data_IF_546239701308
#
_entry.id   IF_546239701308
#
_cell.length_a   1.000
_cell.length_b   1.000
_cell.length_c   1.000
_cell.angle_alpha   90.00
_cell.angle_beta   90.00
_cell.angle_gamma   90.00
#
_symmetry.space_group_name_H-M   'P 1'
#
loop_
_entity.id
_entity.type
_entity.pdbx_description
1 polymer ?
#
# COMPACT_ATOMS: atom_id res chain seq x y z
N UNK A 1 23.11 17.42 -24.25
CA UNK A 1 23.26 15.37 -25.43
C UNK A 1 22.13 16.37 -26.59
N UNK A 2 21.60 17.39 -26.40
CA UNK A 2 20.45 17.27 -27.91
C UNK A 2 21.23 18.19 -28.79
N UNK A 3 22.07 19.06 -28.03
CA UNK A 3 22.81 20.33 -29.05
C UNK A 3 24.24 19.25 -29.69
N UNK A 4 24.63 18.44 -29.63
CA UNK A 4 25.76 17.64 -29.81
C UNK A 4 25.34 17.43 -31.55
N UNK A 5 26.35 17.04 -32.88
CA UNK A 5 26.73 16.61 -33.50
C UNK A 5 26.39 14.99 -33.51
N UNK A 6 26.06 14.56 -34.81
CA UNK A 6 26.26 12.75 -34.27
C UNK A 6 27.54 12.35 -34.55
N UNK A 7 28.30 12.88 -34.83
CA UNK A 7 29.63 13.07 -34.56
C UNK A 7 30.58 13.22 -33.09
N UNK A 8 30.04 14.12 -32.58
CA UNK A 8 29.86 14.26 -31.35
C UNK A 8 29.21 13.27 -30.39
N UNK A 9 28.05 13.24 -30.78
CA UNK A 9 27.73 11.76 -30.05
C UNK A 9 28.30 10.15 -29.93
N UNK A 10 28.91 10.07 -31.14
CA UNK A 10 29.48 8.93 -31.65
C UNK A 10 30.91 8.92 -30.82
N UNK A 11 31.43 10.11 -31.00
CA UNK A 11 32.94 10.01 -30.29
C UNK A 11 32.56 10.27 -28.59
N UNK A 12 31.50 11.00 -27.94
CA UNK A 12 31.24 10.39 -26.76
C UNK A 12 31.02 8.98 -25.87
N UNK A 13 30.20 8.88 -27.18
CA UNK A 13 29.88 6.81 -26.82
C UNK A 13 30.64 6.46 -26.99
N UNK A 14 31.59 6.37 -27.92
CA UNK A 14 33.05 5.95 -27.80
C UNK A 14 34.08 6.11 -26.58
N UNK A 15 33.99 7.19 -26.33
CA UNK A 15 34.69 7.75 -24.85
C UNK A 15 34.35 7.07 -23.86
N UNK A 16 32.68 7.38 -23.48
CA UNK A 16 32.42 6.25 -22.59
C UNK A 16 32.48 5.07 -22.48
N UNK A 17 32.48 4.65 -23.69
CA UNK A 17 33.04 2.76 -23.83
C UNK A 17 34.33 2.80 -23.31
N UNK A 18 35.56 3.79 -23.97
CA UNK A 18 36.47 3.03 -23.39
C UNK A 18 37.22 3.68 -22.25
N UNK A 19 36.07 4.21 -21.39
CA UNK A 19 36.06 5.05 -20.04
C UNK A 19 36.91 6.03 -20.01
N UNK A 20 36.88 7.19 -21.16
CA UNK A 20 38.22 8.12 -21.23
C UNK A 20 37.38 9.39 -20.74
N UNK A 21 35.77 9.36 -20.04
CA UNK A 21 35.21 10.60 -19.95
C UNK A 21 35.50 10.90 -18.17
N UNK A 22 36.69 11.65 -17.84
CA UNK A 22 35.99 12.44 -16.62
C UNK A 22 34.72 13.15 -16.23
N UNK A 23 33.80 12.13 -15.87
CA UNK A 23 32.71 13.17 -15.45
C UNK A 23 32.46 12.25 -13.46
N UNK A 24 32.39 13.12 -12.78
CA UNK A 24 32.38 12.99 -11.79
C UNK A 24 30.34 12.79 -11.07
N UNK A 25 30.29 11.30 -11.55
CA UNK A 25 28.59 10.90 -11.59
C UNK A 25 28.84 10.17 -10.52
N UNK A 26 28.33 10.95 -8.88
CA UNK A 26 28.28 10.02 -7.79
C UNK A 26 27.51 8.69 -7.94
N UNK A 27 27.87 7.83 -7.49
CA UNK A 27 27.79 6.15 -7.76
C UNK A 27 27.29 6.17 -5.93
N UNK A 28 26.17 5.63 -6.32
CA UNK A 28 24.88 5.41 -5.18
C UNK A 28 25.81 4.56 -3.93
N UNK A 29 25.61 4.51 -2.47
CA UNK A 29 26.41 4.31 -1.13
C UNK A 29 26.11 2.61 -1.49
N UNK A 30 25.82 1.87 -2.11
CA UNK A 30 26.22 0.55 -2.53
C UNK A 30 26.85 0.11 -4.02
N UNK A 31 27.35 1.23 -4.12
CA UNK A 31 28.14 0.52 -5.36
C UNK A 31 29.31 1.20 -4.93
N UNK A 32 29.83 1.65 -3.53
CA UNK A 32 31.19 1.66 -3.14
C UNK A 32 32.55 1.39 -3.86
N UNK A 33 33.02 0.31 -4.57
CA UNK A 33 33.99 -0.45 -5.17
C UNK A 33 34.01 -0.03 -6.39
N UNK A 34 33.10 0.65 -7.03
CA UNK A 34 33.96 1.21 -8.34
C UNK A 34 34.49 2.24 -8.28
N UNK A 35 35.74 2.44 -8.30
CA UNK A 35 36.60 3.56 -8.80
C UNK A 35 36.68 4.01 -10.31
N UNK A 36 36.36 4.94 -10.74
CA UNK A 36 36.68 5.02 -12.28
C UNK A 36 37.79 5.50 -13.37
N UNK A 37 39.00 5.42 -12.25
CA UNK A 37 40.04 5.73 -12.85
C UNK A 37 41.08 4.28 -12.97
N UNK A 38 40.28 3.19 -13.17
CA UNK A 38 41.09 2.17 -13.27
C UNK A 38 40.60 1.44 -14.84
N UNK A 39 41.72 1.54 -15.92
CA UNK A 39 41.78 0.84 -17.20
C UNK A 39 41.45 -0.39 -16.69
N UNK A 40 40.31 -1.08 -16.38
CA UNK A 40 40.10 -2.16 -15.85
C UNK A 40 40.33 -3.07 -17.29
N UNK A 41 41.23 -4.13 -17.33
CA UNK A 41 41.69 -4.59 -18.07
C UNK A 41 40.37 -6.24 -18.51
N UNK A 42 39.97 -5.87 -19.51
CA UNK A 42 38.66 -6.96 -19.60
C UNK A 42 38.95 -8.24 -19.62
N UNK A 43 39.98 -8.37 -20.37
CA UNK A 43 40.59 -10.06 -21.10
C UNK A 43 41.34 -10.63 -19.65
N UNK A 44 42.14 -9.46 -18.52
CA UNK A 44 42.56 -9.95 -16.93
C UNK A 44 41.17 -10.29 -16.15
N UNK A 45 40.34 -9.73 -16.59
CA UNK A 45 38.97 -10.28 -15.65
C UNK A 45 38.65 -11.45 -16.18
N UNK A 46 38.72 -11.84 -16.89
CA UNK A 46 38.22 -13.17 -17.88
C UNK A 46 39.21 -14.45 -17.76
N UNK A 47 40.31 -13.64 -17.48
CA UNK A 47 41.23 -14.35 -17.50
C UNK A 47 41.80 -15.12 -16.24
N UNK A 48 41.45 -14.04 -14.79
CA UNK A 48 41.36 -13.93 -13.85
C UNK A 48 40.51 -15.47 -12.88
N UNK A 49 39.39 -15.47 -13.82
CA UNK A 49 38.33 -16.02 -13.29
C UNK A 49 38.60 -16.88 -14.09
N UNK A 50 39.17 -17.67 -15.00
CA UNK A 50 39.71 -19.20 -15.77
C UNK A 50 40.69 -19.64 -15.04
N UNK A 51 41.63 -18.42 -14.70
CA UNK A 51 42.80 -19.39 -13.60
C UNK A 51 42.34 -19.35 -12.43
N UNK A 52 41.36 -18.71 -11.84
CA UNK A 52 40.88 -19.39 -10.10
C UNK A 52 40.02 -20.34 -9.96
N UNK A 53 39.28 -20.54 -11.12
CA UNK A 53 38.33 -22.14 -11.51
C UNK A 53 39.44 -23.10 -11.91
N UNK A 54 40.38 -22.97 -12.41
CA UNK A 54 41.29 -24.07 -12.95
C UNK A 54 42.19 -24.60 -11.66
N UNK A 55 42.63 -23.40 -10.63
CA UNK A 55 42.97 -23.76 -9.22
C UNK A 55 42.33 -24.05 -8.29
N UNK A 56 40.92 -24.20 -8.14
CA UNK A 56 40.06 -24.67 -7.80
C UNK A 56 39.64 -26.06 -8.07
N UNK A 57 39.59 -26.51 -9.28
CA UNK A 57 39.58 -27.81 -10.14
C UNK A 57 40.74 -28.74 -9.46
N UNK A 58 41.90 -28.27 -9.53
CA UNK A 58 43.24 -28.91 -9.38
C UNK A 58 43.19 -28.97 -8.14
N UNK A 59 42.97 -28.47 -6.83
CA UNK A 59 42.85 -28.58 -5.63
C UNK A 59 42.02 -29.27 -5.04
N UNK A 60 40.85 -29.30 -5.96
CA UNK A 60 39.81 -30.49 -5.82
C UNK A 60 39.90 -32.06 -5.83
N UNK A 61 40.99 -31.90 -7.49
CA UNK A 61 41.60 -33.36 -7.39
C UNK A 61 42.38 -34.15 -6.89
N UNK A 62 43.34 -32.64 -6.08
CA UNK A 62 43.86 -33.14 -5.12
C UNK A 62 43.50 -34.16 -4.10
N UNK A 63 42.72 -33.67 -3.49
CA UNK A 63 42.04 -34.05 -2.38
C UNK A 63 41.13 -35.22 -2.40
N UNK A 64 41.09 -35.71 -3.76
CA UNK A 64 40.20 -36.70 -4.36
C UNK A 64 41.02 -37.40 -4.51
N UNK A 65 42.25 -37.34 -5.20
CA UNK A 65 43.11 -38.84 -4.93
C UNK A 65 44.12 -38.94 -3.62
N UNK A 66 44.14 -38.20 -2.61
CA UNK A 66 44.48 -38.49 -1.79
C UNK A 66 43.92 -39.55 -0.45
N UNK A 67 42.24 -39.48 -1.15
CA UNK A 67 41.46 -40.37 -0.48
C UNK A 67 41.35 -41.40 -0.97
N UNK A 68 41.69 -41.88 -2.03
CA UNK A 68 41.90 -42.97 -2.74
C UNK A 68 42.90 -44.08 -2.66
N UNK A 69 44.16 -43.08 -2.40
CA UNK A 69 45.42 -43.98 -2.10
C UNK A 69 45.58 -44.92 -1.10
N UNK A 70 45.49 -44.41 0.19
CA UNK A 70 45.14 -45.39 1.73
C UNK A 70 44.72 -46.01 2.33
N UNK A 71 44.10 -47.12 2.68
CA UNK A 71 43.13 -47.19 3.92
C UNK A 71 43.83 -47.56 5.47
N UNK A 72 45.10 -47.70 5.58
CA UNK A 72 46.39 -47.95 6.76
C UNK A 72 46.61 -46.77 7.91
N UNK A 73 45.29 -47.11 8.93
CA UNK A 73 45.51 -47.35 9.86
C UNK A 73 46.61 -46.10 10.42
N UNK A 74 46.57 -44.77 10.47
CA UNK A 74 47.14 -43.54 11.05
C UNK A 74 46.13 -42.70 11.26
N UNK A 75 45.31 -42.78 12.18
CA UNK A 75 44.35 -42.09 12.30
C UNK A 75 44.83 -40.44 13.44
N UNK A 76 44.56 -39.58 13.33
CA UNK A 76 43.98 -38.65 14.27
C UNK A 76 44.22 -36.91 13.54
N UNK A 77 45.17 -36.49 12.34
CA UNK A 77 45.51 -35.53 12.82
C UNK A 77 45.07 -34.63 10.84
N UNK A 78 44.78 -35.78 10.00
CA UNK A 78 44.31 -35.35 8.77
C UNK A 78 43.06 -34.65 8.34
N UNK A 79 42.28 -35.11 9.23
CA UNK A 79 40.79 -34.62 9.32
C UNK A 79 40.50 -33.25 9.23
N UNK A 80 41.60 -32.42 10.16
CA UNK A 80 41.44 -30.94 10.59
C UNK A 80 42.40 -30.24 9.72
N UNK A 81 42.82 -31.04 8.72
CA UNK A 81 43.90 -30.58 7.54
C UNK A 81 42.73 -30.51 6.32
N UNK A 82 42.06 -31.35 5.96
CA UNK A 82 40.81 -31.50 5.15
C UNK A 82 39.78 -30.38 5.33
N UNK A 83 39.28 -30.16 6.44
CA UNK A 83 38.19 -29.14 6.88
C UNK A 83 38.77 -27.82 6.67
N UNK A 84 39.96 -27.29 7.10
CA UNK A 84 40.66 -26.13 6.74
C UNK A 84 40.95 -25.85 4.92
N UNK A 85 41.18 -27.26 4.21
CA UNK A 85 41.41 -26.90 3.03
C UNK A 85 39.79 -26.82 2.19
N UNK A 86 38.86 -27.72 2.74
CA UNK A 86 36.89 -27.26 2.45
C UNK A 86 36.89 -25.65 2.32
N UNK A 87 37.24 -25.20 3.80
CA UNK A 87 36.71 -23.90 3.82
C UNK A 87 37.45 -22.62 3.20
N UNK A 88 38.87 -22.97 2.83
CA UNK A 88 39.37 -22.28 1.59
C UNK A 88 39.13 -22.32 0.50
N UNK A 89 38.52 -23.96 0.07
CA UNK A 89 37.92 -23.93 -1.15
C UNK A 89 36.29 -23.20 -0.95
N UNK A 90 35.92 -23.15 -0.15
CA UNK A 90 34.62 -22.90 -0.27
C UNK A 90 34.83 -20.86 -0.25
N UNK A 91 35.50 -20.58 0.14
CA UNK A 91 35.98 -19.23 0.17
C UNK A 91 36.61 -18.31 -1.17
N UNK A 92 37.21 -19.55 -1.67
CA UNK A 92 37.74 -19.53 -3.05
C UNK A 92 36.26 -19.18 -4.47
N UNK A 93 35.64 -20.18 -4.15
CA UNK A 93 34.04 -20.10 -5.08
C UNK A 93 33.50 -19.04 -4.66
N UNK A 94 33.53 -18.86 -3.36
CA UNK A 94 31.93 -17.33 -3.29
C UNK A 94 33.40 -15.84 -4.12
N UNK A 95 34.93 -15.93 -3.84
CA UNK A 95 35.34 -15.26 -5.11
C UNK A 95 35.01 -15.34 -6.57
N UNK A 96 35.33 -16.38 -7.13
CA UNK A 96 34.57 -16.80 -8.67
C UNK A 96 33.27 -16.49 -8.81
N UNK A 97 32.36 -16.87 -7.99
CA UNK A 97 31.01 -16.17 -8.01
C UNK A 97 30.75 -15.02 -7.93
N UNK A 98 31.52 -13.88 -7.09
CA UNK A 98 31.82 -12.70 -7.30
C UNK A 98 31.73 -12.19 -8.63
N UNK A 99 33.22 -12.45 -9.21
CA UNK A 99 34.02 -12.28 -10.77
C UNK A 99 32.95 -12.54 -11.67
N UNK A 100 32.54 -13.98 -11.81
CA UNK A 100 31.59 -13.94 -12.64
C UNK A 100 30.28 -13.06 -12.81
N UNK A 101 29.53 -12.75 -11.79
CA UNK A 101 28.29 -11.79 -11.51
C UNK A 101 29.28 -10.15 -12.53
N UNK A 102 29.83 -10.15 -11.64
CA UNK A 102 31.20 -8.93 -12.35
C UNK A 102 31.24 -8.87 -13.97
N UNK A 103 31.97 -9.99 -14.38
CA UNK A 103 32.01 -9.82 -15.65
C UNK A 103 30.66 -10.22 -16.08
N UNK A 104 29.95 -10.70 -15.88
CA UNK A 104 28.29 -10.70 -16.62
C UNK A 104 27.52 -9.67 -16.54
N UNK A 105 27.95 -8.86 -15.33
CA UNK A 105 27.15 -7.53 -15.61
C UNK A 105 27.56 -6.45 -15.98
N UNK A 106 29.47 -6.72 -16.79
CA UNK A 106 30.09 -5.94 -17.38
C UNK A 106 29.18 -6.51 -19.02
N UNK A 107 29.59 -7.47 -19.21
CA UNK A 107 28.64 -7.78 -20.29
C UNK A 107 27.64 -7.27 -20.95
N UNK A 108 26.29 -7.46 -20.09
CA UNK A 108 25.11 -7.05 -19.98
C UNK A 108 25.26 -5.07 -20.44
N UNK A 109 25.71 -4.56 -19.57
CA UNK A 109 25.93 -3.00 -20.02
C UNK A 109 26.48 -2.79 -21.55
N UNK A 110 27.61 -3.48 -21.45
CA UNK A 110 28.27 -3.40 -22.87
C UNK A 110 27.18 -3.31 -24.25
N UNK A 111 26.41 -4.50 -23.61
CA UNK A 111 25.48 -5.17 -25.13
C UNK A 111 24.48 -4.01 -25.33
N UNK A 112 24.23 -3.53 -23.66
CA UNK A 112 23.09 -2.74 -23.40
C UNK A 112 23.09 -1.34 -24.19
N UNK A 113 24.93 -0.89 -24.22
CA UNK A 113 25.47 0.32 -24.80
C UNK A 113 25.64 0.18 -26.29
N UNK A 114 25.76 -0.69 -26.90
CA UNK A 114 25.64 -1.46 -28.32
C UNK A 114 24.19 -1.07 -28.86
N UNK A 115 23.48 -1.88 -28.15
CA UNK A 115 21.99 -1.76 -28.65
C UNK A 115 21.23 -0.76 -28.41
N UNK A 116 21.25 -0.18 -27.55
CA UNK A 116 20.90 1.58 -27.09
C UNK A 116 20.34 2.33 -28.26
N UNK A 117 21.43 2.57 -28.62
CA UNK A 117 20.95 3.74 -29.52
C UNK A 117 20.20 3.51 -31.10
N UNK A 118 19.82 1.81 -31.05
CA UNK A 118 19.14 1.65 -32.02
C UNK A 118 17.50 1.31 -31.24
N UNK A 119 17.64 1.09 -29.78
CA UNK A 119 16.44 0.76 -29.36
C UNK A 119 15.20 2.18 -29.32
N UNK A 120 14.20 2.13 -29.77
CA UNK A 120 13.26 3.15 -30.11
C UNK A 120 13.13 4.36 -28.48
N UNK A 121 12.97 3.16 -27.72
CA UNK A 121 12.75 3.83 -25.93
C UNK A 121 13.77 4.81 -25.91
N UNK A 122 15.14 5.22 -26.59
CA UNK A 122 16.43 6.37 -26.39
C UNK A 122 15.50 7.63 -27.12
N UNK A 123 14.74 6.98 -27.83
CA UNK A 123 14.19 8.69 -28.37
C UNK A 123 13.02 9.13 -28.09
N UNK A 124 12.60 8.85 -27.35
CA UNK A 124 11.23 9.51 -26.62
C UNK A 124 12.02 10.51 -25.76
N UNK A 125 11.52 11.73 -25.97
CA UNK A 125 11.46 12.98 -24.62
C UNK A 125 11.17 12.60 -23.49
N UNK A 126 11.96 13.17 -22.50
CA UNK A 126 11.74 12.65 -21.10
C UNK A 126 10.40 13.05 -20.53
N UNK A 127 9.64 13.89 -20.84
CA UNK A 127 8.15 13.78 -20.59
C UNK A 127 7.38 12.63 -21.10
N UNK A 128 7.17 12.01 -22.12
CA UNK A 128 6.84 10.75 -22.47
C UNK A 128 7.66 9.76 -21.79
N UNK A 129 8.56 9.66 -21.42
CA UNK A 129 8.89 8.96 -20.29
C UNK A 129 8.09 8.83 -19.25
N UNK A 130 8.12 10.35 -18.56
CA UNK A 130 7.66 10.44 -17.52
C UNK A 130 6.30 9.72 -17.65
N UNK A 131 5.46 10.25 -18.46
CA UNK A 131 4.29 9.97 -18.85
C UNK A 131 4.12 8.07 -18.39
N UNK A 132 5.04 7.05 -19.32
CA UNK A 132 5.02 5.80 -19.34
C UNK A 132 5.20 5.35 -17.83
N UNK A 133 5.96 6.71 -16.96
CA UNK A 133 6.32 5.63 -15.91
C UNK A 133 5.15 5.97 -14.93
N UNK A 134 4.91 7.36 -14.94
CA UNK A 134 3.46 7.18 -14.25
C UNK A 134 2.67 6.04 -14.29
N UNK A 135 1.94 5.86 -15.97
CA UNK A 135 1.31 5.03 -16.18
C UNK A 135 1.98 3.59 -15.94
N UNK A 136 3.24 3.13 -15.44
CA UNK A 136 3.62 1.94 -14.78
C UNK A 136 3.63 1.95 -13.62
N UNK A 137 3.45 2.90 -12.69
CA UNK A 137 3.20 3.20 -11.25
C UNK A 137 2.94 2.17 -10.88
N UNK A 138 3.18 1.46 -9.68
CA UNK A 138 2.55 0.78 -8.64
C UNK A 138 2.33 1.15 -7.11
N UNK A 139 1.83 0.51 -6.47
CA UNK A 139 1.84 1.42 -5.20
C UNK A 139 2.92 1.03 -4.71
N UNK A 140 3.75 1.91 -3.70
CA UNK A 140 5.20 2.40 -3.46
C UNK A 140 5.08 1.55 -2.02
N UNK A 141 5.25 0.64 -1.91
CA UNK A 141 5.69 -0.80 -0.12
C UNK A 141 6.93 -1.22 -0.34
N UNK A 142 7.27 -1.54 0.55
CA UNK A 142 7.98 -2.70 0.95
C UNK A 142 7.82 -3.38 1.02
N UNK A 143 8.25 -4.82 0.80
CA UNK A 143 8.20 -6.13 0.43
C UNK A 143 7.22 -6.83 1.46
N UNK A 144 6.49 -6.39 2.04
CA UNK A 144 5.56 -7.13 3.56
C UNK A 144 4.35 -7.67 2.68
N UNK A 145 4.78 -9.26 3.53
CA UNK A 145 3.55 -9.86 3.83
C UNK A 145 2.31 -9.84 4.42
N UNK A 146 2.51 -8.42 5.25
CA UNK A 146 1.45 -8.01 5.89
C UNK A 146 -0.15 -7.41 5.57
N UNK A 147 -0.12 -6.77 4.23
CA UNK A 147 -0.69 -6.24 3.38
C UNK A 147 -1.08 -7.65 2.92
N UNK A 148 -1.42 -8.65 2.90
CA UNK A 148 -2.13 -9.97 1.62
C UNK A 148 -2.83 -10.58 2.90
N UNK A 149 -2.98 -10.28 4.37
CA UNK A 149 -4.31 -10.36 4.59
C UNK A 149 -4.76 -9.11 4.67
N UNK A 150 -4.74 -7.94 4.13
CA UNK A 150 -6.01 -6.96 4.40
C UNK A 150 -6.53 -6.78 3.07
N UNK A 151 -5.95 -6.65 1.97
CA UNK A 151 -6.19 -6.59 0.48
C UNK A 151 -6.82 -7.93 0.25
N UNK A 152 -6.75 -9.24 0.58
CA UNK A 152 -7.29 -10.60 0.04
C UNK A 152 -6.47 -10.95 -0.65
N UNK A 153 -5.31 -10.05 -1.49
CA UNK A 153 -5.08 -10.48 -2.90
C UNK A 153 -4.43 -11.46 -3.33
N UNK A 154 -4.04 -11.85 -4.40
CA UNK A 154 -3.79 -13.27 -4.99
C UNK A 154 -1.68 -13.51 -4.26
N UNK A 155 -1.48 -14.31 -3.88
CA UNK A 155 -0.15 -14.20 -3.33
C UNK A 155 1.17 -14.27 -4.28
N UNK A 156 1.22 -14.11 -5.43
CA UNK A 156 2.07 -14.16 -6.59
C UNK A 156 2.99 -12.81 -6.92
N UNK A 157 2.40 -11.90 -6.70
CA UNK A 157 2.24 -10.57 -6.85
C UNK A 157 3.53 -9.55 -6.28
N UNK A 158 3.08 -10.00 -4.82
CA UNK A 158 3.95 -9.58 -3.73
C UNK A 158 5.84 -9.42 -3.67
N UNK A 159 6.66 -10.51 -4.63
CA UNK A 159 7.73 -10.46 -5.02
C UNK A 159 8.18 -9.48 -5.67
N UNK A 160 7.94 -8.36 -6.28
CA UNK A 160 8.41 -7.46 -7.38
C UNK A 160 8.87 -6.54 -6.62
N UNK A 161 9.99 -5.66 -6.82
CA UNK A 161 10.41 -4.35 -6.19
C UNK A 161 9.26 -3.71 -7.02
N UNK A 162 8.60 -2.43 -5.88
CA UNK A 162 7.71 -1.13 -6.78
C UNK A 162 8.51 -0.81 -8.50
N UNK A 163 7.84 -0.38 -9.00
CA UNK A 163 8.03 -0.25 -10.42
C UNK A 163 8.80 1.36 -10.41
N UNK A 164 8.63 1.84 -9.57
CA UNK A 164 9.46 3.39 -9.59
C UNK A 164 10.86 3.07 -9.57
N UNK A 165 10.91 2.11 -8.15
CA UNK A 165 12.45 1.57 -8.04
C UNK A 165 13.22 0.94 -9.10
N UNK A 166 12.51 0.19 -9.95
CA UNK A 166 13.07 -0.68 -10.83
C UNK A 166 13.56 0.25 -12.13
N UNK A 167 12.42 1.22 -12.37
CA UNK A 167 12.58 2.69 -13.29
C UNK A 167 13.94 2.99 -12.90
N UNK A 168 13.92 3.57 -12.01
CA UNK A 168 15.20 4.70 -11.38
C UNK A 168 16.14 4.04 -11.13
N UNK A 169 16.65 2.69 -11.51
CA UNK A 169 17.68 2.05 -11.45
C UNK A 169 18.20 1.65 -12.65
N UNK A 170 17.53 1.84 -13.86
CA UNK A 170 17.65 1.15 -14.95
C UNK A 170 19.18 2.18 -15.81
N UNK A 171 19.00 3.21 -15.96
CA UNK A 171 20.14 4.38 -16.20
C UNK A 171 19.86 5.63 -15.90
N UNK A 172 21.21 6.79 -16.02
CA UNK A 172 20.87 8.03 -15.36
C UNK A 172 20.17 8.77 -16.28
N UNK A 173 19.54 8.22 -17.17
CA UNK A 173 18.44 9.27 -17.90
C UNK A 173 16.90 8.86 -17.02
N UNK A 174 16.85 7.67 -17.30
CA UNK A 174 15.40 6.84 -16.68
C UNK A 174 15.33 7.48 -15.07
N UNK A 175 16.10 7.38 -14.51
CA UNK A 175 16.36 7.74 -13.01
C UNK A 175 15.84 9.38 -12.74
N UNK A 176 16.77 10.29 -13.80
CA UNK A 176 16.50 12.10 -13.83
C UNK A 176 14.80 11.81 -14.31
N UNK A 177 13.95 11.16 -15.65
CA UNK A 177 12.89 11.53 -15.54
C UNK A 177 11.73 10.34 -14.51
N UNK A 178 11.82 9.52 -14.26
CA UNK A 178 11.56 8.82 -12.63
C UNK A 178 11.43 10.33 -11.51
N UNK A 179 12.59 10.71 -11.12
CA UNK A 179 12.90 11.48 -9.66
C UNK A 179 11.81 12.98 -10.42
N UNK A 180 11.95 13.60 -11.83
CA UNK A 180 11.40 14.50 -11.77
C UNK A 180 9.41 14.09 -11.89
N UNK A 181 8.98 12.64 -12.25
CA UNK A 181 7.33 12.42 -12.46
C UNK A 181 6.98 12.47 -10.71
N UNK A 182 6.60 13.62 -9.96
CA UNK A 182 6.08 13.44 -8.97
C UNK A 182 5.22 12.63 -8.82
N UNK A 183 4.30 12.41 -9.51
CA UNK A 183 3.04 11.77 -9.53
C UNK A 183 3.41 9.99 -9.55
N UNK A 184 4.59 9.89 -9.90
CA UNK A 184 5.16 8.59 -9.56
C UNK A 184 5.35 8.06 -8.26
N UNK A 185 5.41 8.97 -7.68
CA UNK A 185 5.87 9.03 -5.84
C UNK A 185 4.45 9.60 -4.81
N UNK A 186 3.38 9.03 -5.51
CA UNK A 186 2.20 9.84 -4.86
C UNK A 186 1.21 8.57 -4.22
N UNK A 187 1.42 7.21 -4.66
CA UNK A 187 0.39 6.26 -3.58
C UNK A 187 1.76 5.45 -3.01
N UNK A 188 1.76 5.48 -1.55
CA UNK A 188 2.38 5.04 -0.70
C UNK A 188 1.62 4.19 0.75
N UNK A 189 2.22 2.89 0.55
CA UNK A 189 1.64 2.53 1.66
C UNK A 189 3.20 2.20 2.73
N UNK A 190 3.22 2.46 3.71
CA UNK A 190 3.81 3.08 5.03
C UNK A 190 3.59 1.85 6.07
N UNK A 191 4.04 0.66 6.24
CA UNK A 191 3.75 -0.16 7.36
C UNK A 191 4.96 -0.36 8.06
N UNK A 192 5.27 -1.52 9.19
CA UNK A 192 6.28 -1.65 10.00
C UNK A 192 7.73 -2.21 8.78
N UNK A 193 7.63 -2.24 7.99
CA UNK A 193 8.98 -2.95 7.21
C UNK A 193 9.30 -2.10 6.66
N UNK A 194 9.01 -0.67 6.34
CA UNK A 194 9.54 0.35 5.53
C UNK A 194 10.22 1.37 6.43
N UNK A 195 11.45 1.00 6.19
CA UNK A 195 12.41 1.95 7.29
C UNK A 195 11.68 4.04 7.11
N UNK A 196 11.31 4.35 7.50
CA UNK A 196 11.30 6.30 8.29
C UNK A 196 11.89 6.48 6.92
N UNK A 197 12.81 6.52 7.35
CA UNK A 197 14.30 7.15 5.71
C UNK A 197 13.77 7.03 4.45
N UNK A 198 13.25 5.79 3.84
CA UNK A 198 12.93 5.65 2.71
C UNK A 198 11.57 5.92 2.44
N UNK A 199 10.59 5.81 3.39
CA UNK A 199 9.20 6.78 3.34
C UNK A 199 9.46 8.37 3.14
N UNK A 200 10.25 8.69 3.83
CA UNK A 200 10.65 10.15 3.72
C UNK A 200 11.68 10.39 2.59
N UNK A 201 11.92 10.03 2.04
CA UNK A 201 12.60 10.26 0.68
C UNK A 201 11.92 9.87 -0.46
N UNK A 202 10.81 9.05 -0.28
CA UNK A 202 9.70 8.95 -1.37
C UNK A 202 8.52 9.78 -0.95
N UNK A 203 8.38 10.71 0.10
CA UNK A 203 7.55 12.15 0.26
C UNK A 203 7.77 12.93 -0.39
N UNK A 204 9.61 13.45 -0.23
CA UNK A 204 10.25 14.48 -0.61
C UNK A 204 10.44 14.19 -1.97
N UNK A 205 9.98 13.48 -2.75
CA UNK A 205 10.14 12.78 -4.44
C UNK A 205 8.55 13.58 -5.23
N UNK A 206 7.42 13.11 -4.05
CA UNK A 206 6.44 13.27 -4.49
C UNK A 206 6.37 14.73 -4.49
N UNK A 207 6.77 15.78 -4.05
CA UNK A 207 6.83 16.90 -3.21
C UNK A 207 5.53 17.72 -2.89
N UNK A 208 4.61 18.35 -3.74
CA UNK A 208 3.36 18.82 -3.35
C UNK A 208 2.35 18.23 -4.26
N UNK A 209 2.90 17.19 -4.56
CA UNK A 209 1.17 16.48 -5.34
C UNK A 209 0.34 15.53 -4.40
N UNK A 210 -0.95 15.82 -4.69
CA UNK A 210 -1.52 15.12 -4.02
C UNK A 210 -1.25 13.64 -3.88
N UNK A 211 -1.24 12.77 -2.43
CA UNK A 211 -1.06 11.68 -1.97
C UNK A 211 -2.00 11.12 -1.87
N UNK A 212 -2.11 9.98 -1.96
CA UNK A 212 -2.63 8.71 -1.17
C UNK A 212 -1.95 7.61 -0.82
N UNK A 213 -2.16 7.84 1.04
CA UNK A 213 -1.07 7.26 1.46
C UNK A 213 -2.35 6.21 2.49
N UNK A 214 -1.38 4.87 2.56
CA UNK A 214 -1.97 3.57 3.47
C UNK A 214 -1.07 3.53 4.18
N UNK A 215 -1.48 3.66 5.81
CA UNK A 215 -0.79 3.57 6.61
C UNK A 215 -1.21 2.15 8.04
N UNK A 216 -0.31 1.07 7.72
CA UNK A 216 -0.53 0.08 8.36
C UNK A 216 0.59 -0.36 9.66
N UNK A 217 -0.43 -0.58 10.42
CA UNK A 217 0.25 -0.35 12.24
C UNK A 217 -0.52 -1.45 12.80
N UNK A 218 0.19 -3.10 12.41
CA UNK A 218 0.48 -4.26 13.42
C UNK A 218 0.25 -4.02 14.52
N UNK A 219 1.81 -3.38 15.17
CA UNK A 219 2.53 -3.37 16.18
C UNK A 219 2.07 -2.47 17.36
N UNK A 220 1.07 -2.44 18.63
CA UNK A 220 0.78 -1.20 19.22
C UNK A 220 1.94 -0.88 20.20
N UNK A 221 2.57 -0.27 19.82
CA UNK A 221 3.56 1.01 20.47
C UNK A 221 3.19 2.32 20.03
N UNK A 222 3.81 3.10 21.48
CA UNK A 222 2.81 4.64 21.61
C UNK A 222 3.90 5.17 20.78
N UNK A 223 5.67 4.53 20.85
CA UNK A 223 6.19 5.20 20.04
C UNK A 223 6.07 5.19 18.16
N UNK A 224 5.68 4.29 18.11
CA UNK A 224 4.87 3.99 16.53
C UNK A 224 4.01 4.65 16.19
N UNK A 225 2.82 4.93 16.90
CA UNK A 225 1.84 5.73 16.52
C UNK A 225 2.07 7.04 16.65
N UNK A 226 2.88 8.13 17.73
CA UNK A 226 3.34 8.92 17.36
C UNK A 226 4.04 9.36 16.67
N UNK A 227 5.18 8.50 15.93
CA UNK A 227 5.42 8.97 14.70
C UNK A 227 4.42 8.30 13.13
N UNK A 228 3.96 7.69 13.89
CA UNK A 228 2.78 7.48 12.39
C UNK A 228 1.74 8.52 11.91
N UNK A 229 1.13 9.49 13.54
CA UNK A 229 0.68 10.69 13.40
C UNK A 229 1.70 12.11 12.91
N UNK A 230 3.02 12.07 13.31
CA UNK A 230 3.66 13.19 13.12
C UNK A 230 3.98 13.12 11.30
N UNK A 231 3.93 11.95 11.01
CA UNK A 231 3.83 12.12 9.42
C UNK A 231 2.84 12.45 8.56
N UNK A 232 1.34 11.47 9.37
CA UNK A 232 -0.14 12.41 8.78
C UNK A 232 -0.20 13.65 8.57
N UNK A 233 0.47 14.70 10.01
CA UNK A 233 0.44 16.20 10.16
C UNK A 233 1.00 16.48 9.21
N UNK A 234 2.41 15.88 9.27
CA UNK A 234 3.16 16.64 7.99
C UNK A 234 2.46 16.68 6.71
N UNK A 235 1.99 15.53 6.18
CA UNK A 235 1.47 15.39 4.49
C UNK A 235 -0.19 15.88 4.38
N UNK A 236 -0.84 16.35 5.44
CA UNK A 236 -2.03 16.12 5.43
C UNK A 236 -2.32 17.23 4.44
N UNK A 237 -1.74 18.56 3.99
CA UNK A 237 -2.12 19.89 3.18
C UNK A 237 -2.55 19.16 1.93
N UNK A 238 -1.43 17.87 1.35
CA UNK A 238 -1.60 16.98 0.09
C UNK A 238 -2.60 16.16 0.10
N UNK A 239 -2.94 15.29 1.23
CA UNK A 239 -3.47 14.03 1.06
C UNK A 239 -4.80 14.09 0.41
N UNK A 240 -4.82 12.95 -0.41
CA UNK A 240 -5.88 12.65 -1.29
C UNK A 240 -6.58 11.93 -0.76
N UNK A 241 -6.25 10.93 -0.47
CA UNK A 241 -6.76 9.06 -0.13
C UNK A 241 -5.88 8.86 1.07
N UNK A 242 -6.78 8.49 2.41
CA UNK A 242 -5.83 8.05 3.25
C UNK A 242 -6.64 7.03 3.82
N UNK A 243 -6.05 5.92 4.02
CA UNK A 243 -6.58 4.46 4.48
C UNK A 243 -5.54 4.27 5.72
N UNK A 244 -6.47 3.83 7.12
CA UNK A 244 -5.20 3.63 8.34
C UNK A 244 -6.00 1.99 8.48
N UNK A 245 -5.25 1.31 8.39
CA UNK A 245 -5.43 -0.08 9.15
C UNK A 245 -4.62 0.08 10.09
N UNK A 246 -5.28 -1.02 11.17
CA UNK A 246 -4.50 -1.13 12.63
C UNK A 246 -5.26 -1.51 13.38
N UNK A 247 -5.06 -1.74 15.06
CA UNK A 247 -5.86 -2.23 16.43
C UNK A 247 -6.79 -0.95 16.17
N UNK A 248 -7.81 -1.01 17.08
CA UNK A 248 -8.93 -0.24 17.42
C UNK A 248 -8.13 1.23 18.08
N UNK A 249 -7.31 1.04 19.07
CA UNK A 249 -6.20 2.02 20.13
C UNK A 249 -5.54 2.85 19.00
N UNK A 250 -4.92 2.68 18.07
CA UNK A 250 -4.32 3.27 16.85
C UNK A 250 -5.08 4.53 16.20
N UNK A 251 -6.08 3.78 15.26
CA UNK A 251 -6.89 4.34 14.91
C UNK A 251 -7.81 5.33 15.99
N UNK A 252 -8.16 5.19 17.13
CA UNK A 252 -8.88 5.91 18.41
C UNK A 252 -7.44 7.08 18.40
N UNK A 253 -6.24 6.98 18.56
CA UNK A 253 -5.28 7.96 18.92
C UNK A 253 -5.18 8.63 17.61
N UNK A 254 -5.20 7.63 16.60
CA UNK A 254 -4.93 8.89 15.44
C UNK A 254 -6.29 10.13 15.19
N UNK A 255 -7.69 9.56 15.45
CA UNK A 255 -9.06 10.25 15.33
C UNK A 255 -8.46 11.44 16.10
N UNK A 256 -8.03 10.99 17.75
CA UNK A 256 -8.18 12.21 18.71
C UNK A 256 -7.37 13.19 18.25
N UNK A 257 -6.30 13.02 17.62
CA UNK A 257 -5.23 13.61 17.56
C UNK A 257 -4.42 14.52 16.45
N UNK A 258 -5.00 13.91 15.27
CA UNK A 258 -5.22 14.32 14.27
C UNK A 258 -5.84 15.72 13.14
N UNK A 259 -5.48 16.93 14.37
CA UNK A 259 -6.42 17.91 13.60
C UNK A 259 -5.96 18.40 12.63
N UNK A 260 -5.33 18.41 12.26
CA UNK A 260 -4.15 19.51 11.09
C UNK A 260 -5.46 19.06 9.97
N UNK A 261 -6.14 20.59 9.10
CA UNK A 261 -6.81 20.11 8.18
C UNK A 261 -5.90 19.59 7.23
N UNK A 262 -7.32 18.84 5.99
CA UNK A 262 -6.56 18.10 5.16
C UNK A 262 -7.93 18.35 4.27
N UNK A 263 -7.43 19.57 3.17
CA UNK A 263 -8.96 20.30 2.29
C UNK A 263 -8.68 19.53 0.92
N UNK A 264 -7.58 18.47 0.51
CA UNK A 264 -7.58 17.59 -0.48
C UNK A 264 -8.43 16.37 -0.38
N UNK A 265 -8.64 15.87 0.81
CA UNK A 265 -8.78 14.38 1.14
C UNK A 265 -9.92 14.20 0.56
N UNK A 266 -10.15 13.57 -0.49
CA UNK A 266 -11.32 13.15 -0.88
C UNK A 266 -11.91 11.39 -0.31
N UNK A 267 -10.97 10.91 0.12
CA UNK A 267 -11.09 9.42 0.62
C UNK A 267 -10.65 9.06 1.67
N UNK A 268 -11.68 8.61 2.98
CA UNK A 268 -10.93 7.96 4.10
C UNK A 268 -11.29 6.72 4.70
N UNK A 269 -10.43 6.31 4.89
CA UNK A 269 -10.82 3.97 5.28
C UNK A 269 -10.31 3.84 6.19
N UNK A 270 -10.97 3.65 6.91
CA UNK A 270 -10.45 3.07 8.60
C UNK A 270 -10.74 1.70 8.88
N UNK A 271 -10.16 1.08 8.89
CA UNK A 271 -10.08 -0.74 8.52
C UNK A 271 -9.28 -0.79 10.20
N UNK A 272 -10.29 -2.01 10.52
CA UNK A 272 -9.90 -2.76 11.59
C UNK A 272 -8.84 -4.06 11.14
N UNK A 273 -7.40 -4.15 12.07
CA UNK A 273 -6.60 -5.10 12.13
C UNK A 273 -7.29 -6.10 13.20
N UNK A 274 -7.73 -7.85 13.16
CA UNK A 274 -7.67 -8.70 14.07
C UNK A 274 -6.38 -8.50 14.89
N UNK A 275 -5.72 -8.30 15.72
CA UNK A 275 -4.75 -8.44 16.46
C UNK A 275 -4.56 -8.60 18.08
N UNK A 276 -3.52 -9.08 18.58
CA UNK A 276 -3.76 -9.11 19.87
C UNK A 276 -2.72 -7.69 20.35
N UNK A 277 -3.51 -6.71 20.54
CA UNK A 277 -2.58 -5.89 21.72
C UNK A 277 -2.64 -5.64 22.66
N UNK A 278 -1.52 -6.05 23.44
CA UNK A 278 -1.30 -5.92 25.04
C UNK A 278 -1.81 -4.94 25.52
N UNK A 279 -1.69 -3.45 24.55
CA UNK A 279 -2.13 -2.13 25.78
C UNK A 279 -3.38 -2.17 25.49
N UNK A 280 -4.74 -2.44 27.15
CA UNK A 280 -6.12 -2.38 26.97
C UNK A 280 -6.27 -1.08 26.62
N UNK A 281 -7.64 -0.51 25.68
CA UNK A 281 -7.67 0.98 25.18
C UNK A 281 -8.50 1.08 26.52
N UNK A 282 -7.92 2.59 26.73
CA UNK A 282 -8.74 3.21 28.32
C UNK A 282 -10.21 3.56 27.52
N UNK A 283 -10.69 3.69 26.27
CA UNK A 283 -11.97 4.16 25.65
C UNK A 283 -12.56 2.96 25.30
N UNK A 284 -13.90 2.71 25.12
CA UNK A 284 -14.54 1.36 24.66
C UNK A 284 -14.80 1.89 23.53
N UNK A 285 -15.36 3.05 22.91
CA UNK A 285 -15.28 3.93 21.66
C UNK A 285 -14.64 3.91 20.29
N UNK A 286 -14.95 3.95 19.46
CA UNK A 286 -14.07 4.13 18.07
C UNK A 286 -14.30 5.41 17.90
N UNK A 287 -13.45 6.47 17.96
CA UNK A 287 -13.28 7.70 17.41
C UNK A 287 -12.88 8.08 16.20
N UNK A 288 -13.78 8.80 15.11
CA UNK A 288 -13.41 9.27 13.53
C UNK A 288 -13.19 11.04 13.77
N UNK A 289 -12.30 11.13 12.83
CA UNK A 289 -12.25 12.31 13.00
C UNK A 289 -13.89 13.61 12.32
N UNK A 290 -13.74 14.31 12.99
CA UNK A 290 -14.89 14.89 12.78
C UNK A 290 -14.88 15.91 11.11
N UNK A 291 -16.03 15.54 10.37
CA UNK A 291 -16.12 15.64 9.07
C UNK A 291 -15.82 17.13 8.43
N UNK A 292 -15.62 17.76 9.53
CA UNK A 292 -15.62 20.11 8.87
C UNK A 292 -14.21 20.22 8.30
N UNK A 293 -13.21 19.09 9.41
CA UNK A 293 -11.84 19.28 9.05
C UNK A 293 -11.24 18.29 7.91
N UNK A 294 -12.46 18.04 7.43
CA UNK A 294 -12.16 17.24 5.68
C UNK A 294 -13.24 17.71 5.18
N UNK A 295 -12.96 19.29 4.53
CA UNK A 295 -14.47 19.90 3.67
C UNK A 295 -14.83 18.82 2.55
N UNK A 296 -13.79 18.51 1.94
CA UNK A 296 -13.20 17.87 0.45
C UNK A 296 -14.04 16.29 0.32
N UNK A 297 -14.25 15.70 1.54
CA UNK A 297 -13.92 14.46 2.14
C UNK A 297 -15.45 13.40 0.93
N UNK A 298 -15.78 12.56 0.17
CA UNK A 298 -16.15 12.33 -0.49
C UNK A 298 -16.64 10.76 -0.23
N UNK A 299 -15.34 10.43 0.03
CA UNK A 299 -15.61 8.00 0.66
C UNK A 299 -15.33 8.36 1.87
N UNK A 300 -16.24 7.92 2.68
CA UNK A 300 -16.11 7.51 4.18
C UNK A 300 -16.28 5.81 4.37
N UNK A 301 -15.09 5.00 4.49
CA UNK A 301 -15.11 3.68 4.75
C UNK A 301 -14.73 3.45 5.95
N UNK A 302 -15.33 2.44 6.95
CA UNK A 302 -15.17 2.02 8.05
C UNK A 302 -15.78 1.01 8.25
N UNK A 303 -14.61 -0.38 8.90
CA UNK A 303 -14.92 -1.23 8.53
C UNK A 303 -14.03 -2.18 9.96
N UNK A 304 -14.75 -3.13 10.53
CA UNK A 304 -14.16 -3.94 11.32
C UNK A 304 -14.11 -3.69 12.86
N UNK A 305 -15.10 -2.30 13.24
CA UNK A 305 -14.47 -1.34 14.39
C UNK A 305 -15.42 -2.17 14.86
N UNK A 306 -15.54 -1.42 16.51
CA UNK A 306 -16.66 -1.97 17.85
C UNK A 306 -17.28 -0.89 17.76
N UNK A 307 -18.35 -0.87 18.01
CA UNK A 307 -19.23 0.45 18.27
C UNK A 307 -18.76 0.48 19.82
N UNK A 308 -19.26 1.80 20.61
CA UNK A 308 -19.61 2.84 19.70
C UNK A 308 -18.84 3.55 18.60
N UNK A 309 -19.47 4.09 17.47
CA UNK A 309 -18.73 5.08 16.81
C UNK A 309 -18.94 6.35 16.64
N UNK A 310 -17.85 7.35 17.25
CA UNK A 310 -17.82 8.93 17.70
C UNK A 310 -17.20 9.84 17.12
N UNK A 311 -17.61 10.59 16.36
CA UNK A 311 -17.10 11.70 15.86
C UNK A 311 -16.73 13.22 16.72
N UNK A 312 -15.37 13.08 16.70
CA UNK A 312 -14.80 13.73 17.69
C UNK A 312 -14.49 15.22 17.17
N UNK A 313 -14.68 16.33 17.83
CA UNK A 313 -15.95 17.00 18.80
C UNK A 313 -16.96 17.55 17.86
N UNK A 314 -18.28 16.86 18.87
CA UNK A 314 -19.78 17.33 18.52
C UNK A 314 -19.98 18.69 18.31
N UNK A 315 -19.17 19.32 18.08
CA UNK A 315 -19.59 21.01 18.02
C UNK A 315 -20.81 20.92 17.46
N UNK A 316 -22.05 21.64 16.94
CA UNK A 316 -22.70 21.92 16.99
C UNK A 316 -22.94 22.79 15.16
N UNK A 317 -21.70 22.26 14.42
CA UNK A 317 -21.75 22.92 13.28
C UNK A 317 -22.44 22.18 12.30
N UNK A 318 -23.41 23.13 11.71
CA UNK A 318 -24.07 22.35 10.50
C UNK A 318 -23.96 22.30 9.48
N UNK A 319 -22.34 22.41 9.00
CA UNK A 319 -21.89 22.27 7.81
C UNK A 319 -22.18 20.93 7.29
N UNK A 320 -23.19 20.87 6.04
CA UNK A 320 -23.31 20.09 5.06
C UNK A 320 -21.73 19.91 4.66
N UNK A 321 -22.02 18.24 4.77
CA UNK A 321 -20.42 17.10 4.26
C UNK A 321 -20.68 17.11 2.52
N UNK A 322 -19.62 17.03 2.11
CA UNK A 322 -19.39 16.59 0.63
C UNK A 322 -19.53 15.19 0.60
N UNK A 323 -19.73 14.31 1.21
CA UNK A 323 -19.99 13.31 1.36
C UNK A 323 -20.80 12.50 0.55
N UNK A 324 -20.41 11.34 -0.58
CA UNK A 324 -21.77 10.85 -1.74
C UNK A 324 -21.41 9.55 -1.28
N UNK A 325 -20.24 8.78 -0.95
CA UNK A 325 -20.21 7.20 -0.24
C UNK A 325 -19.96 7.40 0.70
N UNK A 326 -21.02 6.29 1.48
CA UNK A 326 -20.56 5.99 3.27
C UNK A 326 -20.39 4.51 3.26
N UNK A 327 -19.58 4.00 3.79
CA UNK A 327 -19.70 2.33 4.04
C UNK A 327 -19.63 1.93 5.12
N UNK A 328 -19.99 1.24 6.25
CA UNK A 328 -19.94 0.91 7.15
C UNK A 328 -20.27 -0.25 7.81
N UNK A 329 -19.03 -1.02 8.05
CA UNK A 329 -18.77 -2.08 8.52
C UNK A 329 -18.71 -2.20 9.89
N UNK A 330 -19.25 -3.01 10.78
CA UNK A 330 -18.84 -3.14 12.25
C UNK A 330 -18.90 -4.63 12.68
N UNK A 331 -18.29 -5.40 13.73
CA UNK A 331 -18.04 -6.08 14.40
C UNK A 331 -18.95 -6.69 15.45
N UNK A 332 -20.31 -7.26 14.88
CA UNK A 332 -21.05 -7.99 15.75
C UNK A 332 -21.81 -7.83 16.90
N UNK A 333 -21.94 -5.89 17.53
CA UNK A 333 -22.45 -5.66 18.30
C UNK A 333 -23.69 -4.54 18.25
N UNK A 334 -24.41 -4.25 19.26
CA UNK A 334 -25.29 -3.08 19.37
C UNK A 334 -24.40 -1.82 18.68
N UNK A 335 -24.86 -1.13 17.28
CA UNK A 335 -24.02 0.08 16.82
C UNK A 335 -25.09 1.18 17.84
N UNK A 336 -24.80 2.10 17.46
CA UNK A 336 -25.22 3.63 18.27
C UNK A 336 -26.29 3.90 16.88
N UNK A 337 -27.65 3.50 17.25
CA UNK A 337 -28.52 4.43 15.61
C UNK A 337 -28.64 5.70 15.64
N UNK A 338 -28.45 6.43 16.84
CA UNK A 338 -28.26 7.77 17.01
C UNK A 338 -26.93 8.60 16.28
N UNK A 339 -26.23 7.63 16.68
CA UNK A 339 -24.60 8.46 15.75
C UNK A 339 -25.14 8.31 14.82
N UNK A 340 -24.67 7.00 14.42
CA UNK A 340 -25.06 6.95 12.85
C UNK A 340 -26.60 7.69 12.31
N UNK A 341 -27.53 7.82 12.30
CA UNK A 341 -28.41 8.92 12.03
C UNK A 341 -28.02 10.36 12.12
N UNK A 342 -27.20 10.76 12.85
CA UNK A 342 -26.73 11.66 13.05
C UNK A 342 -25.98 12.19 12.27
N UNK A 343 -25.09 11.34 11.99
CA UNK A 343 -24.11 10.83 10.74
C UNK A 343 -24.73 11.34 9.33
N UNK A 344 -25.67 10.29 9.04
CA UNK A 344 -26.40 10.70 7.55
C UNK A 344 -27.22 12.03 7.72
N UNK A 345 -28.18 12.61 8.75
CA UNK A 345 -28.32 13.96 8.86
C UNK A 345 -27.36 14.81 8.55
N UNK A 346 -25.73 14.60 8.44
CA UNK A 346 -25.01 15.70 8.43
C UNK A 346 -24.42 15.36 7.13
N UNK A 347 -25.40 14.70 6.21
CA UNK A 347 -24.37 14.41 4.74
C UNK A 347 -25.93 14.21 3.82
N UNK A 348 -26.59 14.98 3.21
CA UNK A 348 -27.45 15.28 2.45
C UNK A 348 -26.96 15.03 1.00
N UNK A 349 -25.72 14.68 0.66
CA UNK A 349 -25.29 15.02 -0.49
C UNK A 349 -25.25 13.17 -0.65
N UNK A 350 -25.23 12.16 0.20
CA UNK A 350 -25.26 10.90 0.35
C UNK A 350 -25.68 10.48 -0.81
N UNK A 351 -25.02 10.01 -1.80
CA UNK A 351 -25.59 8.75 -3.04
C UNK A 351 -25.60 7.26 -3.18
N UNK A 352 -24.21 6.92 -2.56
CA UNK A 352 -24.29 5.16 -1.89
C UNK A 352 -24.07 5.24 -0.42
N UNK A 353 -25.23 4.50 0.27
CA UNK A 353 -24.87 4.00 1.51
C UNK A 353 -24.92 2.46 1.46
N UNK A 354 -23.63 1.95 2.18
CA UNK A 354 -23.39 0.73 2.30
C UNK A 354 -23.44 0.32 4.09
N UNK A 355 -24.37 -0.70 4.62
CA UNK A 355 -24.17 -1.05 6.12
C UNK A 355 -23.72 -2.42 5.77
N UNK A 356 -23.00 -2.88 6.17
CA UNK A 356 -22.29 -4.62 6.72
C UNK A 356 -22.49 -4.59 8.30
N UNK A 357 -22.62 -5.60 8.44
CA UNK A 357 -22.87 -6.15 10.04
C UNK A 357 -23.38 -5.34 10.75
N UNK A 358 -23.87 -4.24 10.66
CA UNK A 358 -24.81 -2.79 11.32
C UNK A 358 -26.00 -3.54 11.85
N UNK A 359 -25.88 -3.16 13.49
CA UNK A 359 -27.61 -4.22 14.04
C UNK A 359 -27.95 -2.97 14.96
N UNK A 360 -28.73 -2.05 14.60
CA UNK A 360 -29.39 -1.32 15.03
C UNK A 360 -30.33 -1.60 16.86
N UNK A 361 -30.92 -3.36 17.00
CA UNK A 361 -31.41 -3.33 17.97
C UNK A 361 -30.89 -5.10 18.24
N UNK A 362 -31.27 -5.61 19.54
CA UNK A 362 -31.01 -6.97 19.90
C UNK A 362 -32.25 -7.68 19.65
N UNK A 363 -32.78 -8.57 19.41
CA UNK A 363 -34.27 -9.31 19.92
C UNK A 363 -35.10 -9.18 21.28
N UNK A 364 -34.21 -8.55 22.31
CA UNK A 364 -34.85 -8.00 23.54
C UNK A 364 -35.39 -7.27 23.40
N UNK A 365 -35.41 -6.63 22.34
CA UNK A 365 -35.53 -5.03 22.93
C UNK A 365 -36.66 -4.97 21.97
N UNK A 366 -38.01 -5.62 21.88
CA UNK A 366 -39.18 -5.21 21.12
C UNK A 366 -39.61 -3.76 21.19
N UNK A 367 -38.75 -2.82 22.47
CA UNK A 367 -39.00 -1.43 22.92
C UNK A 367 -37.66 -0.90 22.30
N UNK A 368 -37.11 -0.89 21.65
CA UNK A 368 -35.89 -0.05 20.17
C UNK A 368 -36.50 0.94 20.09
N UNK A 369 -37.90 0.57 19.43
CA UNK A 369 -38.18 2.09 19.10
C UNK A 369 -39.45 2.85 19.98
N UNK A 370 -39.39 3.12 21.43
CA UNK A 370 -40.04 3.51 22.11
C UNK A 370 -40.92 3.99 21.19
N UNK A 371 -42.86 4.48 21.66
CA UNK A 371 -43.61 4.56 20.67
C UNK A 371 -43.81 6.10 20.43
N UNK A 372 -42.38 6.07 21.10
CA UNK A 372 -42.50 8.35 20.94
C UNK A 372 -41.03 8.06 20.53
N UNK A 373 -40.37 7.66 19.56
CA UNK A 373 -39.18 8.52 18.79
C UNK A 373 -39.99 9.35 18.13
N UNK A 374 -39.56 10.43 18.60
CA UNK A 374 -39.83 11.77 17.93
C UNK A 374 -38.74 12.19 17.16
N UNK A 375 -38.13 11.24 16.33
CA UNK A 375 -37.02 11.50 15.81
C UNK A 375 -36.97 12.37 14.59
N UNK A 376 -36.03 13.18 14.28
CA UNK A 376 -36.45 14.20 12.98
C UNK A 376 -35.96 12.92 11.94
N UNK A 377 -36.78 13.28 10.81
CA UNK A 377 -36.81 12.22 9.34
C UNK A 377 -35.45 12.73 9.14
N UNK A 378 -34.77 11.86 8.80
CA UNK A 378 -33.29 11.84 7.49
C UNK A 378 -33.58 11.59 6.48
N UNK A 379 -33.66 13.00 6.00
CA UNK A 379 -33.82 13.59 4.43
C UNK A 379 -32.40 13.18 4.01
N UNK A 380 -32.59 12.05 2.54
CA UNK A 380 -31.27 12.48 2.02
C UNK A 380 -31.72 12.25 0.45
N UNK A 381 -32.02 13.07 0.14
CA UNK A 381 -32.58 13.77 -1.57
C UNK A 381 -32.08 12.68 -2.47
N UNK A 382 -30.42 13.02 -1.98
CA UNK A 382 -29.48 12.31 -3.23
C UNK A 382 -29.39 10.72 -3.43
N UNK A 383 -29.70 10.13 -2.28
CA UNK A 383 -29.31 8.90 -1.94
C UNK A 383 -30.19 7.74 -3.10
N UNK A 384 -29.05 7.09 -3.88
CA UNK A 384 -29.56 6.68 -5.27
C UNK A 384 -29.16 5.45 -4.42
N UNK A 385 -28.43 4.59 -3.80
CA UNK A 385 -28.13 3.36 -3.85
C UNK A 385 -28.21 3.29 -2.21
N UNK A 386 -28.42 1.97 -1.94
CA UNK A 386 -28.47 1.48 -0.56
C UNK A 386 -28.30 0.17 -0.32
N UNK A 387 -27.64 -0.53 0.03
CA UNK A 387 -26.76 -1.76 0.67
C UNK A 387 -27.11 -2.01 2.13
N UNK A 388 -27.76 -2.87 2.38
CA UNK A 388 -27.82 -3.34 3.73
C UNK A 388 -26.79 -4.98 3.77
N UNK A 389 -26.15 -5.85 4.32
CA UNK A 389 -25.57 -6.90 4.20
C UNK A 389 -25.53 -6.81 6.39
N UNK A 390 -26.84 -7.94 6.54
CA UNK A 390 -26.64 -8.46 7.98
C UNK A 390 -26.48 -9.30 8.68
N UNK A 391 -25.81 -9.89 9.59
CA UNK A 391 -26.32 -11.08 10.07
C UNK A 391 -27.55 -11.79 10.33
N UNK A 392 -28.20 -12.82 10.53
CA UNK A 392 -29.68 -13.33 11.02
C UNK A 392 -29.90 -12.47 12.06
N UNK A 393 -31.36 -11.57 11.95
CA UNK A 393 -31.97 -11.51 12.90
C UNK A 393 -32.32 -9.82 12.73
N UNK A 394 -31.66 -8.84 11.88
CA UNK A 394 -31.63 -7.66 11.92
C UNK A 394 -33.54 -7.05 12.10
N UNK A 395 -33.13 -5.70 12.49
CA UNK A 395 -34.43 -4.80 12.51
C UNK A 395 -34.12 -3.76 11.60
N UNK A 396 -35.46 -3.94 10.64
CA UNK A 396 -35.76 -3.02 9.31
C UNK A 396 -36.12 -1.62 9.49
N UNK A 397 -36.66 -1.75 11.54
CA UNK A 397 -37.41 -0.11 11.91
C UNK A 397 -36.87 0.76 11.35
N UNK A 398 -35.51 1.29 11.43
CA UNK A 398 -34.85 2.17 11.44
C UNK A 398 -35.35 3.13 10.18
N UNK A 399 -35.39 2.06 9.05
CA UNK A 399 -35.59 2.59 7.32
C UNK A 399 -36.96 3.31 7.07
N UNK A 400 -38.27 3.35 8.34
CA UNK A 400 -39.14 4.04 8.30
C UNK A 400 -38.58 5.84 8.84
N UNK A 401 -36.97 5.78 9.45
CA UNK A 401 -37.05 7.35 10.00
C UNK A 401 -36.36 8.15 8.51
N UNK A 402 -35.90 6.93 7.72
CA UNK A 402 -35.13 7.57 6.76
C UNK A 402 -36.30 8.12 5.43
N UNK A 403 -36.29 8.91 4.87
CA UNK A 403 -36.90 9.75 3.52
C UNK A 403 -36.02 9.92 2.33
N UNK A 404 -35.90 9.62 1.73
CA UNK A 404 -35.08 8.61 0.48
C UNK A 404 -35.85 8.79 -0.81
N UNK A 405 -36.43 9.84 -1.57
CA UNK A 405 -37.21 10.34 -2.69
C UNK A 405 -36.13 9.76 -4.51
N UNK A 406 -34.92 9.56 -4.05
CA UNK A 406 -34.58 9.15 -5.13
C UNK A 406 -33.87 7.52 -5.33
N UNK A 407 -33.64 7.12 -4.12
CA UNK A 407 -33.49 5.77 -4.23
C UNK A 407 -34.31 5.16 -5.43
N UNK A 408 -33.13 4.35 -5.67
CA UNK A 408 -33.71 3.21 -7.12
C UNK A 408 -33.24 2.09 -7.34
N UNK A 409 -32.14 1.69 -6.34
CA UNK A 409 -31.41 0.49 -6.01
C UNK A 409 -31.00 0.15 -4.93
N UNK A 410 -31.76 -1.08 -3.87
CA UNK A 410 -31.69 -1.64 -3.19
C UNK A 410 -31.17 -2.75 -2.46
N UNK A 411 -30.72 -3.22 -2.26
CA UNK A 411 -29.87 -4.89 -2.12
C UNK A 411 -30.11 -4.78 -0.18
N UNK A 412 -30.77 -6.15 -0.07
CA UNK A 412 -30.44 -6.98 1.35
C UNK A 412 -29.90 -7.87 1.43
N UNK A 413 -28.96 -8.53 1.92
CA UNK A 413 -28.46 -9.49 2.44
C UNK A 413 -28.06 -10.37 3.52
N UNK A 414 -27.88 -11.15 4.12
CA UNK A 414 -29.02 -12.43 3.01
C UNK A 414 -30.03 -13.17 3.78
N UNK A 415 -30.39 -12.44 4.15
CA UNK A 415 -32.08 -12.50 4.64
C UNK A 415 -33.19 -11.54 4.14
N UNK A 416 -33.92 -12.42 4.13
CA UNK A 416 -35.74 -11.90 4.02
C UNK A 416 -36.26 -11.47 4.95
N UNK A 417 -35.67 -11.19 5.85
CA UNK A 417 -36.21 -10.25 7.31
C UNK A 417 -36.91 -8.92 7.10
N UNK A 418 -36.62 -8.48 6.00
CA UNK A 418 -37.43 -7.07 5.80
C UNK A 418 -38.71 -7.71 4.99
N UNK A 419 -38.65 -8.65 4.45
CA UNK A 419 -40.52 -9.17 4.14
C UNK A 419 -41.11 -9.51 5.16
N UNK A 420 -40.82 -9.97 6.14
CA UNK A 420 -41.54 -10.55 7.28
C UNK A 420 -41.60 -9.13 7.66
N UNK A 421 -40.82 -8.43 7.80
CA UNK A 421 -41.14 -6.87 8.86
C UNK A 421 -42.20 -6.35 8.07
N UNK A 422 -42.57 -6.16 6.73
CA UNK A 422 -43.43 -5.73 5.99
C UNK A 422 -44.80 -6.32 5.75
N UNK A 423 -44.98 -7.85 6.65
CA UNK A 423 -45.74 -8.70 6.90
C UNK A 423 -46.72 -8.88 5.07
N UNK A 424 -45.26 -8.34 4.18
CA UNK A 424 -45.16 -9.06 2.72
C UNK A 424 -46.04 -10.35 2.48
N UNK A 425 -46.97 -10.84 2.17
CA UNK A 425 -47.53 -12.06 1.32
C UNK A 425 -47.64 -11.86 -0.09
N UNK A 426 -46.83 -10.75 -0.58
CA UNK A 426 -47.09 -10.78 -2.36
C UNK A 426 -46.32 -12.02 -2.96
N UNK A 427 -46.24 -11.66 -4.19
CA UNK A 427 -46.62 -12.95 -4.91
C UNK A 427 -44.46 -13.49 -5.28
N UNK A 428 -44.41 -14.39 -5.42
CA UNK A 428 -43.46 -14.78 -5.65
C UNK A 428 -42.32 -14.31 -6.98
N UNK A 429 -42.80 -13.43 -7.45
CA UNK A 429 -42.31 -12.43 -8.49
C UNK A 429 -41.52 -11.41 -8.01
N UNK A 430 -40.69 -11.09 -8.16
CA UNK A 430 -39.27 -10.04 -7.91
C UNK A 430 -39.91 -8.52 -7.73
N UNK A 431 -40.85 -8.41 -6.98
CA UNK A 431 -41.75 -6.70 -7.05
C UNK A 431 -40.73 -5.99 -6.43
N UNK A 432 -39.94 -4.97 -6.70
CA UNK A 432 -39.15 -4.10 -6.49
C UNK A 432 -39.51 -3.54 -4.82
N UNK A 433 -38.61 -4.26 -4.05
CA UNK A 433 -38.83 -3.80 -2.16
C UNK A 433 -39.22 -2.33 -1.91
N UNK A 434 -38.80 -1.68 -2.54
CA UNK A 434 -38.48 0.25 -2.46
C UNK A 434 -40.05 0.09 -3.09
N UNK A 435 -41.19 -0.25 -3.53
CA UNK A 435 -42.38 0.09 -4.16
C UNK A 435 -42.91 -0.54 -3.25
N UNK A 436 -43.04 -1.54 -1.95
CA UNK A 436 -43.30 -2.29 -1.42
C UNK A 436 -43.02 -1.01 -0.06
N UNK A 437 -42.12 -0.63 -0.02
CA UNK A 437 -41.35 -0.09 1.39
C UNK A 437 -42.09 1.64 1.51
N UNK A 438 -42.77 1.76 0.19
CA UNK A 438 -43.42 3.34 0.11
C UNK A 438 -42.69 4.42 -0.34
N UNK A 439 -41.20 4.08 -0.59
CA UNK A 439 -40.39 4.85 -0.98
C UNK A 439 -40.53 5.45 -2.44
N UNK A 440 -41.37 4.67 -3.62
CA UNK A 440 -41.87 5.17 -4.89
C UNK A 440 -43.19 5.75 -4.58
N UNK A 441 -43.23 7.00 -5.10
CA UNK A 441 -44.11 7.95 -5.32
C UNK A 441 -44.77 7.26 -6.56
N UNK A 442 -45.94 6.39 -6.71
CA UNK A 442 -46.61 5.71 -7.89
C UNK A 442 -46.97 6.87 -8.69
#
# INVERSE_FOLDING_TARGET
>A
MAHLSDQERTHHFTAMKTGSVESTLDITPWQSGYSPRTTYDEHGSINRLAEQLDLVLHRMQELGRDHRSSPTSQACSKPLADLRAVDTLSAQIDGIHRCYHAALHKLRCQAFLTAAPSAPITRLPDDILALIFELLGDTLRHYSSSMEKIIGGSYFLHKARPAQVVLASVCSRWRTAAHSAKALWTNVVWDESLPIAALEEWLSRGGNAPLDLTVVVTQCSSQSFATRLEVIRRVSPRLQALTLVGHTKFLHDIAQHWIDPAPLLNELSVQRLIGHCRIKPAVRCTTVRALHTVPSLRSLTVTGLRPPLEFHPASECHTTNALRQLTLEFNNRTTHLETILSLLRSSPLLQVLELRKVCFCTETHAQCFPDGFSGELVVLPDLEELEVKQPRRACFRWLQVLEVPNLYWVDMWPNKGWQEWLDWDGPEEPVHPLSVMGFVKS
#
